data_IF_879046889247
#
_entry.id   IF_879046889247
#
_cell.length_a   1.000
_cell.length_b   1.000
_cell.length_c   1.000
_cell.angle_alpha   90.00
_cell.angle_beta   90.00
_cell.angle_gamma   90.00
#
_symmetry.space_group_name_H-M   'P 1'
#
loop_
_entity.id
_entity.type
_entity.pdbx_description
1 polymer ?
#
# COMPACT_ATOMS: atom_id res chain seq x y z
N UNK A 1 -10.45 -12.11 16.00
CA UNK A 1 -11.91 -11.62 15.45
C UNK A 1 -11.42 -10.34 14.58
N UNK A 2 -11.96 -10.00 13.49
CA UNK A 2 -11.54 -8.66 12.72
C UNK A 2 -12.48 -7.43 12.57
N UNK A 3 -12.62 -6.06 13.16
CA UNK A 3 -13.27 -5.56 12.96
C UNK A 3 -13.34 -4.51 12.12
N UNK A 4 -14.38 -4.33 10.92
CA UNK A 4 -14.83 -3.65 9.56
C UNK A 4 -15.52 -2.24 10.17
N UNK A 5 -15.04 -1.26 10.14
CA UNK A 5 -16.33 -0.02 10.64
C UNK A 5 -16.99 -0.06 9.18
N UNK A 6 -17.75 1.27 9.24
CA UNK A 6 -18.89 1.57 8.04
C UNK A 6 -18.24 1.86 6.62
N UNK A 7 -18.48 1.93 5.41
CA UNK A 7 -18.41 1.86 4.42
C UNK A 7 -16.64 1.97 4.21
N UNK A 8 -16.39 0.55 4.87
CA UNK A 8 -15.25 0.00 4.46
C UNK A 8 -15.01 -0.85 3.46
N UNK A 9 -14.38 -0.75 2.17
CA UNK A 9 -14.40 -1.23 0.71
C UNK A 9 -13.33 -1.73 0.47
N UNK A 10 -13.16 -3.28 0.58
CA UNK A 10 -12.32 -3.97 0.26
C UNK A 10 -12.03 -5.03 -1.03
N UNK A 11 -11.11 -4.62 -1.97
CA UNK A 11 -11.04 -5.59 -3.48
C UNK A 11 -10.35 -7.08 -3.53
N UNK A 12 -10.80 -7.27 -4.35
CA UNK A 12 -11.12 -8.70 -4.90
C UNK A 12 -9.29 -9.12 -3.97
N UNK A 13 -9.05 -10.93 -3.71
CA UNK A 13 -7.59 -11.36 -3.63
C UNK A 13 -6.98 -10.49 -2.62
N UNK A 14 -7.54 -9.90 -1.35
CA UNK A 14 -6.97 -9.04 -0.23
C UNK A 14 -7.27 -9.75 0.65
N UNK A 15 -5.94 -10.51 2.13
CA UNK A 15 -6.17 -10.98 2.96
C UNK A 15 -6.05 -9.83 4.05
N UNK A 16 -6.94 -10.03 5.12
CA UNK A 16 -6.94 -9.20 6.76
C UNK A 16 -6.40 -10.41 7.68
N UNK A 17 -5.33 -9.56 8.43
CA UNK A 17 -5.09 -10.08 9.15
C UNK A 17 -6.02 -10.52 10.66
N UNK A 18 -5.86 -11.30 11.53
CA UNK A 18 -6.70 -11.36 12.73
C UNK A 18 -6.58 -10.05 13.19
N UNK A 19 -7.33 -9.86 14.30
CA UNK A 19 -7.41 -8.85 15.07
C UNK A 19 -6.91 -7.72 14.95
N UNK A 20 -7.61 -7.54 13.59
CA UNK A 20 -7.16 -5.88 12.57
C UNK A 20 -8.43 -5.21 12.87
N UNK A 21 -8.33 -3.50 13.31
CA UNK A 21 -9.48 -2.92 13.18
C UNK A 21 -9.24 -2.50 11.73
N UNK A 22 -10.51 -2.14 10.82
CA UNK A 22 -10.05 -1.12 9.95
C UNK A 22 -11.14 0.43 10.01
N UNK A 23 -10.43 1.52 9.71
CA UNK A 23 -11.18 2.51 9.99
C UNK A 23 -12.33 2.82 9.01
N UNK A 24 -13.06 3.61 9.75
CA UNK A 24 -14.48 4.01 8.96
C UNK A 24 -13.69 4.52 7.26
N UNK A 25 -14.79 4.02 6.09
CA UNK A 25 -14.32 4.48 4.58
C UNK A 25 -12.83 4.63 4.26
N UNK A 26 -12.45 3.06 4.81
CA UNK A 26 -11.18 2.86 3.84
C UNK A 26 -11.01 2.28 2.80
N UNK A 27 -10.35 2.04 2.16
CA UNK A 27 -10.69 1.95 1.04
C UNK A 27 -8.99 0.60 0.61
N UNK A 28 -9.65 -0.84 0.61
CA UNK A 28 -8.34 -1.41 0.72
C UNK A 28 -8.23 -1.88 -0.77
N UNK A 29 -7.56 -1.84 -1.87
CA UNK A 29 -6.92 -1.83 -3.09
C UNK A 29 -6.54 -3.87 -3.32
N UNK A 30 -7.20 -4.28 -4.46
CA UNK A 30 -6.77 -5.82 -5.04
C UNK A 30 -5.19 -6.24 -4.27
N UNK A 31 -5.79 -7.52 -3.42
CA UNK A 31 -4.09 -7.93 -3.76
C UNK A 31 -3.84 -7.37 -2.40
N UNK A 32 -4.35 -7.04 -1.55
CA UNK A 32 -3.43 -6.03 -0.59
C UNK A 32 -3.36 -7.12 0.76
N UNK A 33 -2.40 -6.54 1.31
CA UNK A 33 -2.53 -7.50 2.66
C UNK A 33 -2.19 -6.56 4.16
N UNK A 34 -3.42 -6.61 4.55
CA UNK A 34 -3.16 -6.06 5.76
C UNK A 34 -2.84 -6.50 7.44
N UNK A 35 -1.86 -5.95 7.86
CA UNK A 35 -1.16 -6.94 8.77
C UNK A 35 -0.99 -5.73 10.31
N UNK A 36 -1.76 -4.83 10.07
CA UNK A 36 -1.99 -4.08 11.14
C UNK A 36 -3.37 -3.15 11.05
N UNK A 37 -3.81 -2.47 12.45
CA UNK A 37 -5.01 -1.79 11.87
C UNK A 37 -4.49 -0.34 11.32
N UNK A 38 -5.76 0.11 10.51
CA UNK A 38 -5.49 0.90 9.96
C UNK A 38 -6.70 1.93 10.03
N UNK A 39 -6.38 3.28 10.29
CA UNK A 39 -6.80 4.50 10.87
C UNK A 39 -8.32 5.11 10.21
N UNK A 40 -8.00 4.82 8.68
CA UNK A 40 -9.54 4.53 8.06
C UNK A 40 -9.08 6.27 7.13
N UNK A 41 -10.66 6.71 6.25
CA UNK A 41 -10.56 7.32 5.26
C UNK A 41 -9.46 7.59 4.32
N UNK A 42 -9.00 6.52 3.95
CA UNK A 42 -7.46 6.81 2.87
C UNK A 42 -8.12 5.15 2.07
N UNK A 43 -7.31 5.24 0.80
CA UNK A 43 -7.14 4.01 0.37
C UNK A 43 -5.93 3.36 0.81
N UNK A 44 -5.75 2.20 1.09
CA UNK A 44 -4.36 1.60 1.08
C UNK A 44 -4.28 0.51 0.44
N UNK A 45 -2.99 0.17 -0.07
CA UNK A 45 -2.26 -0.77 -0.93
C UNK A 45 -1.07 -1.92 -0.63
N UNK A 46 -0.94 -2.98 -1.55
CA UNK A 46 0.65 -3.35 -0.82
C UNK A 46 0.02 -4.62 -0.25
N UNK A 47 1.97 -4.82 0.03
CA UNK A 47 1.91 -6.10 1.54
C UNK A 47 3.26 -6.00 2.16
N UNK A 48 3.07 -5.06 3.31
CA UNK A 48 1.95 -5.02 4.06
C UNK A 48 1.43 -3.59 3.59
N UNK A 49 0.14 -3.71 3.67
CA UNK A 49 -1.17 -2.48 3.51
C UNK A 49 -0.70 -1.16 3.68
N UNK A 50 -0.23 -0.26 2.80
CA UNK A 50 0.23 1.14 3.68
C UNK A 50 -0.54 2.03 2.84
N UNK A 51 -0.58 3.52 3.23
CA UNK A 51 -1.48 4.42 2.09
C UNK A 51 -0.80 4.45 1.10
N UNK A 52 -1.73 4.61 0.40
CA UNK A 52 -1.11 4.98 -1.59
C UNK A 52 0.08 6.39 -1.92
N UNK A 53 -1.07 7.35 -0.84
CA UNK A 53 -0.05 8.22 -1.44
C UNK A 53 1.81 8.18 -0.80
N UNK A 54 2.06 7.37 0.30
CA UNK A 54 2.77 6.93 0.48
C UNK A 54 3.64 5.84 -0.45
N UNK A 55 2.95 5.13 -0.85
CA UNK A 55 3.29 3.64 -1.19
C UNK A 55 4.42 4.67 -3.00
N UNK A 56 2.86 5.45 -3.31
CA UNK A 56 3.35 6.39 -4.61
C UNK A 56 4.90 7.04 -4.51
N UNK A 57 4.54 7.73 -3.54
CA UNK A 57 6.18 8.20 -2.84
C UNK A 57 7.03 7.52 -3.19
N UNK A 58 7.20 6.27 -2.65
CA UNK A 58 8.47 5.32 -2.01
C UNK A 58 8.49 4.89 -4.12
N UNK A 59 7.27 4.16 -4.98
CA UNK A 59 7.63 4.24 -6.27
C UNK A 59 8.51 4.88 -6.87
N UNK A 60 8.24 6.39 -6.44
CA UNK A 60 8.97 7.63 -7.47
C UNK A 60 9.93 7.75 -7.37
N UNK A 61 10.88 7.55 -6.16
CA UNK A 61 12.40 7.68 -5.54
C UNK A 61 13.00 6.90 -5.88
N UNK A 62 12.14 5.26 -6.09
CA UNK A 62 12.77 4.05 -6.55
C UNK A 62 13.02 4.14 -8.23
N UNK A 63 12.30 4.56 -9.07
CA UNK A 63 12.21 4.82 -10.26
C UNK A 63 13.29 5.79 -10.12
N UNK A 64 13.41 6.92 -10.22
CA UNK A 64 14.66 7.91 -9.54
C UNK A 64 15.99 6.95 -9.58
N UNK A 65 15.92 6.10 -8.76
CA UNK A 65 17.05 5.65 -8.73
C UNK A 65 17.70 4.97 -9.67
N UNK A 66 16.96 4.27 -10.27
CA UNK A 66 17.21 3.13 -11.30
C UNK A 66 17.52 4.33 -12.52
N UNK A 67 16.96 4.99 -13.15
CA UNK A 67 17.01 6.55 -14.09
C UNK A 67 18.59 6.72 -13.77
N UNK A 68 19.18 7.22 -12.64
CA UNK A 68 20.60 7.40 -12.23
C UNK A 68 21.16 6.74 -12.64
N UNK A 69 21.18 5.28 -12.08
CA UNK A 69 21.92 4.01 -12.08
C UNK A 69 22.21 3.39 -13.85
N UNK A 70 21.51 3.81 -14.15
CA UNK A 70 21.46 3.46 -15.94
C UNK A 70 22.41 4.28 -16.34
N UNK A 71 22.02 5.82 -16.21
CA UNK A 71 22.81 6.75 -16.75
C UNK A 71 24.42 6.37 -16.06
N UNK A 72 24.09 6.51 -15.14
CA UNK A 72 25.72 6.06 -14.63
C UNK A 72 26.91 4.15 -15.37
N UNK A 73 25.75 3.66 -15.40
CA UNK A 73 26.66 2.70 -16.38
C UNK A 73 26.89 2.35 -18.13
N UNK A 74 26.19 4.01 -18.35
CA UNK A 74 26.17 4.15 -19.69
C UNK A 74 27.55 5.07 -20.01
N UNK A 75 27.43 5.84 -18.40
CA UNK A 75 28.54 6.42 -18.55
C UNK A 75 30.05 6.23 -18.39
N UNK A 76 30.23 4.68 -17.71
CA UNK A 76 30.73 4.93 -17.28
C UNK A 76 31.60 3.51 -18.32
N UNK A 77 30.51 3.13 -19.67
CA UNK A 77 31.83 2.35 -20.53
C UNK A 77 31.84 2.91 -21.63
#
# INVERSE_FOLDING_TARGET
>A
STTIKDFVTIAGKSDIGPHISLGEKSVIAARSCVLKSLPGSEMYAGNPARPIKEKQKRDAIYTRFEILEKRLKKNAS
#
